data_IF_275050594389
#
_entry.id   IF_275050594389
#
_cell.length_a   1.000
_cell.length_b   1.000
_cell.length_c   1.000
_cell.angle_alpha   90.00
_cell.angle_beta   90.00
_cell.angle_gamma   90.00
#
_symmetry.space_group_name_H-M   'P 1'
#
loop_
_entity.id
_entity.type
_entity.pdbx_description
1 polymer ?
#
# COMPACT_ATOMS: atom_id res chain seq x y z
N UNK A 1 -7.21 76.91 -42.10
CA UNK A 1 -6.09 76.37 -41.45
C UNK A 1 -7.24 75.06 -40.94
N UNK A 2 -6.65 73.87 -41.23
CA UNK A 2 -7.40 72.79 -40.49
C UNK A 2 -5.86 72.42 -39.36
N UNK A 3 -5.96 72.11 -38.43
CA UNK A 3 -5.33 71.62 -37.40
C UNK A 3 -5.65 70.25 -36.97
N UNK A 4 -4.78 68.60 -37.86
CA UNK A 4 -4.99 67.88 -37.78
C UNK A 4 -5.17 67.63 -36.20
N UNK A 5 -5.97 66.74 -35.82
CA UNK A 5 -6.07 65.80 -34.59
C UNK A 5 -5.22 64.59 -34.82
N UNK A 6 -4.50 64.46 -34.20
CA UNK A 6 -3.85 63.14 -34.18
C UNK A 6 -4.04 62.28 -33.42
N UNK A 7 -5.21 60.99 -34.05
CA UNK A 7 -5.68 59.81 -33.08
C UNK A 7 -4.31 59.34 -32.74
N UNK A 8 -3.89 58.84 -31.40
CA UNK A 8 -3.56 58.21 -30.82
C UNK A 8 -4.43 56.67 -30.70
N UNK A 9 -3.60 55.86 -31.29
CA UNK A 9 -4.10 54.19 -31.66
C UNK A 9 -3.37 53.64 -30.47
N UNK A 10 -4.26 53.77 -29.19
CA UNK A 10 -3.70 52.34 -27.82
C UNK A 10 -3.95 51.10 -28.51
N UNK A 11 -2.81 50.46 -28.76
CA UNK A 11 -2.97 49.03 -29.02
C UNK A 11 -2.98 49.01 -27.69
N UNK A 12 -3.95 48.01 -27.10
CA UNK A 12 -4.23 47.11 -25.76
C UNK A 12 -3.75 45.42 -26.56
N UNK A 13 -2.68 45.46 -26.44
CA UNK A 13 -1.61 43.97 -26.11
C UNK A 13 -2.35 43.43 -25.26
N UNK A 14 -3.56 42.21 -25.75
CA UNK A 14 -4.30 41.19 -24.75
C UNK A 14 -2.90 40.46 -24.86
N UNK A 15 -2.80 40.43 -23.30
CA UNK A 15 -1.67 39.13 -23.00
C UNK A 15 -2.76 38.13 -22.35
N UNK A 16 -2.93 36.98 -23.41
CA UNK A 16 -3.64 36.10 -23.12
C UNK A 16 -2.51 34.79 -22.15
N UNK A 17 -2.71 35.12 -20.62
CA UNK A 17 -2.03 34.49 -19.99
C UNK A 17 -2.66 32.49 -20.29
N UNK A 18 -1.77 31.91 -20.77
CA UNK A 18 -2.46 30.35 -20.93
C UNK A 18 -2.20 30.13 -19.39
N UNK A 19 -2.73 29.66 -18.62
CA UNK A 19 -2.88 28.80 -17.51
C UNK A 19 -2.82 27.30 -17.52
N UNK A 20 -1.68 26.68 -17.77
CA UNK A 20 -1.16 25.50 -18.04
C UNK A 20 -1.53 25.10 -16.93
N UNK A 21 -2.32 24.81 -16.56
CA UNK A 21 -3.14 23.98 -15.32
C UNK A 21 -2.26 22.63 -15.36
N UNK A 22 -1.10 22.47 -14.66
CA UNK A 22 -1.05 20.71 -14.85
C UNK A 22 -1.64 20.28 -13.71
N UNK A 23 -2.81 19.37 -14.89
CA UNK A 23 -3.11 18.10 -14.25
C UNK A 23 -2.41 17.29 -13.36
N UNK A 24 -1.90 17.54 -12.00
CA UNK A 24 -1.42 16.64 -11.29
C UNK A 24 -1.91 15.10 -11.77
N UNK A 25 -1.50 14.16 -11.91
CA UNK A 25 -2.57 12.95 -11.51
C UNK A 25 -2.66 12.71 -10.51
N UNK A 26 -4.02 12.02 -9.59
CA UNK A 26 -3.80 11.85 -8.54
C UNK A 26 -2.59 10.54 -8.38
N UNK A 27 -1.96 10.67 -7.48
CA UNK A 27 -1.21 9.82 -6.80
C UNK A 27 -2.00 8.25 -6.69
N UNK A 28 -1.62 7.12 -7.25
CA UNK A 28 -2.08 6.15 -7.28
C UNK A 28 -2.02 6.54 -5.59
N UNK A 29 -3.33 5.33 -4.94
CA UNK A 29 -2.77 5.39 -3.67
C UNK A 29 -2.44 3.99 -3.82
N UNK A 30 -1.43 4.28 -2.58
CA UNK A 30 -0.25 2.75 -2.17
C UNK A 30 -1.16 2.08 -2.19
N UNK A 31 -0.58 0.21 -2.18
CA UNK A 31 -1.66 -0.46 -1.77
C UNK A 31 -1.78 -0.65 -0.30
N UNK A 32 -2.53 -1.33 0.05
CA UNK A 32 -2.62 -2.04 1.86
C UNK A 32 -3.11 -3.42 1.68
N UNK A 33 -2.18 -3.81 3.08
CA UNK A 33 -2.64 -5.11 3.36
C UNK A 33 -2.83 -5.53 4.51
N UNK A 34 -3.90 -5.73 4.99
CA UNK A 34 -4.47 -6.25 6.12
C UNK A 34 -5.16 -7.48 6.00
N UNK A 35 -4.95 -8.34 7.32
CA UNK A 35 -5.81 -9.73 7.29
C UNK A 35 -5.79 -9.89 8.82
N UNK A 36 -6.23 -11.02 8.99
CA UNK A 36 -6.18 -11.59 10.44
C UNK A 36 -5.77 -13.18 10.26
N UNK A 37 -5.20 -13.56 11.73
CA UNK A 37 -4.44 -14.63 11.75
C UNK A 37 -5.01 -15.47 13.49
N UNK A 38 -4.62 -16.59 13.31
CA UNK A 38 -4.60 -17.28 14.36
C UNK A 38 -6.39 -18.10 13.99
N UNK A 39 -6.71 -19.25 15.05
CA UNK A 39 -7.39 -20.27 14.68
C UNK A 39 -9.11 -19.33 15.26
N UNK A 40 -9.22 -18.27 16.30
CA UNK A 40 -10.28 -17.58 16.13
C UNK A 40 -9.91 -16.12 15.09
N UNK A 41 -8.92 -15.76 14.39
CA UNK A 41 -8.70 -14.55 14.56
C UNK A 41 -8.56 -13.46 15.42
N UNK A 42 -7.80 -14.00 16.55
CA UNK A 42 -6.89 -12.97 17.43
C UNK A 42 -6.08 -12.16 16.68
N UNK A 43 -5.23 -12.19 15.99
CA UNK A 43 -4.26 -11.51 15.45
C UNK A 43 -4.69 -10.60 13.98
N UNK A 44 -4.62 -9.06 14.51
CA UNK A 44 -4.89 -8.31 13.07
C UNK A 44 -3.32 -8.01 12.61
N UNK A 45 -3.22 -8.66 11.25
CA UNK A 45 -2.26 -7.88 10.22
C UNK A 45 -2.50 -6.38 9.39
N UNK A 46 -2.16 -5.55 9.87
CA UNK A 46 -1.51 -4.60 9.29
C UNK A 46 -0.56 -3.73 8.09
N UNK A 47 -0.38 -3.65 6.64
CA UNK A 47 0.93 -3.54 6.01
C UNK A 47 0.39 -1.89 5.39
N UNK A 48 1.59 -0.67 5.14
CA UNK A 48 1.90 -0.24 4.22
C UNK A 48 2.73 -0.52 3.30
N UNK A 49 2.59 -0.77 2.20
CA UNK A 49 3.45 -1.00 1.32
C UNK A 49 3.75 -0.58 0.19
N UNK A 50 4.81 -0.65 -0.26
CA UNK A 50 5.13 0.06 -1.44
C UNK A 50 5.32 -0.70 -2.94
N UNK A 51 4.89 -0.63 -4.11
CA UNK A 51 4.71 -1.85 -4.93
C UNK A 51 5.70 -0.99 -6.30
N UNK A 52 6.08 -2.60 -6.34
CA UNK A 52 6.95 -2.99 -7.62
C UNK A 52 6.85 -3.40 -8.69
N UNK A 53 6.74 -3.45 -9.69
CA UNK A 53 6.13 -4.14 -10.48
C UNK A 53 7.25 -4.82 -12.21
N UNK A 54 7.56 -5.37 -12.08
CA UNK A 54 8.33 -6.48 -12.85
C UNK A 54 7.80 -7.40 -13.65
N UNK A 55 8.10 -7.79 -15.06
CA UNK A 55 7.47 -8.51 -16.09
C UNK A 55 7.15 -9.89 -15.69
N UNK A 56 6.92 -10.79 -14.53
CA UNK A 56 6.54 -11.65 -14.06
C UNK A 56 6.11 -11.75 -12.54
N UNK A 57 6.07 -10.53 -11.84
CA UNK A 57 5.89 -10.59 -10.28
C UNK A 57 5.64 -8.90 -10.27
N UNK A 58 4.49 -9.25 -9.17
CA UNK A 58 4.42 -7.42 -8.55
C UNK A 58 5.08 -7.93 -7.15
N UNK A 59 6.31 -7.16 -6.70
CA UNK A 59 6.66 -6.99 -5.33
C UNK A 59 5.72 -6.03 -4.52
N UNK A 60 5.15 -6.40 -2.92
CA UNK A 60 4.81 -5.36 -1.79
C UNK A 60 5.83 -5.18 -1.32
N UNK A 61 6.26 -4.48 -0.90
CA UNK A 61 7.15 -4.13 0.95
C UNK A 61 6.83 -2.94 1.24
N UNK A 62 6.91 -3.04 2.53
CA UNK A 62 6.55 -2.19 3.50
C UNK A 62 6.74 -2.58 5.16
N UNK A 63 5.88 -1.61 6.10
CA UNK A 63 5.89 -1.89 7.39
C UNK A 63 5.08 -2.50 7.71
N UNK A 64 5.00 -3.84 8.24
CA UNK A 64 3.99 -4.59 9.28
C UNK A 64 3.96 -4.56 10.71
N UNK A 65 2.19 -4.49 11.34
CA UNK A 65 2.24 -4.49 12.46
C UNK A 65 1.25 -5.62 12.11
N UNK A 66 1.59 -6.54 13.72
CA UNK A 66 0.59 -7.87 14.17
C UNK A 66 0.00 -7.41 15.61
N UNK A 67 -1.03 -6.98 15.48
CA UNK A 67 -1.92 -6.69 16.89
C UNK A 67 -2.44 -7.51 17.57
N UNK A 68 -2.52 -8.06 18.56
CA UNK A 68 -3.31 -9.38 19.48
C UNK A 68 -4.69 -8.80 19.81
N UNK A 69 -6.03 -8.85 19.03
CA UNK A 69 -7.17 -8.32 19.56
C UNK A 69 -8.03 -8.80 20.42
N UNK A 70 -7.58 -10.17 20.55
CA UNK A 70 -8.28 -10.97 21.52
C UNK A 70 -8.13 -10.76 22.69
N UNK A 71 -6.68 -9.98 23.44
CA UNK A 71 -7.11 -9.77 24.79
C UNK A 71 -7.00 -8.56 25.05
N UNK A 72 -7.29 -8.24 26.28
CA UNK A 72 -6.89 -6.54 26.49
C UNK A 72 -6.36 -6.65 27.99
N UNK A 73 -5.02 -6.25 27.82
CA UNK A 73 -3.88 -5.98 29.12
C UNK A 73 -4.53 -4.22 29.43
N UNK A 74 -3.25 -4.16 30.77
CA UNK A 74 -3.96 -3.00 30.79
C UNK A 74 -2.75 -1.89 30.50
N UNK A 75 -1.84 -2.13 29.26
CA UNK A 75 -0.91 -1.15 28.47
C UNK A 75 -1.61 -1.54 27.13
N UNK A 76 -2.61 -1.79 26.91
CA UNK A 76 -2.90 -1.87 25.52
C UNK A 76 -3.05 -3.27 24.59
N UNK A 77 -3.40 -3.76 23.49
CA UNK A 77 -2.84 -4.89 22.95
C UNK A 77 -1.81 -5.17 22.88
N UNK A 78 -1.22 -6.35 22.72
CA UNK A 78 0.02 -6.78 22.10
C UNK A 78 0.16 -6.35 20.75
N UNK A 79 1.22 -5.62 20.12
CA UNK A 79 1.69 -5.05 19.03
C UNK A 79 3.14 -6.10 18.60
N UNK A 80 3.55 -6.12 17.98
CA UNK A 80 4.52 -6.34 17.19
C UNK A 80 4.75 -6.04 15.17
N UNK A 81 6.14 -5.27 15.62
CA UNK A 81 5.88 -4.33 14.49
C UNK A 81 7.05 -4.87 13.33
N UNK A 82 7.31 -5.01 12.08
CA UNK A 82 8.05 -5.59 11.71
C UNK A 82 8.51 -5.36 10.09
N UNK A 83 8.88 -6.24 9.06
CA UNK A 83 8.97 -5.82 7.70
C UNK A 83 7.97 -6.48 6.80
N UNK A 84 7.82 -6.35 5.95
CA UNK A 84 6.65 -7.72 5.02
C UNK A 84 7.52 -6.99 3.32
N UNK A 85 7.50 -8.37 3.17
CA UNK A 85 8.18 -8.35 1.62
C UNK A 85 7.13 -9.76 0.96
N UNK A 86 6.35 -9.36 -0.15
CA UNK A 86 5.39 -9.84 -0.78
C UNK A 86 5.68 -10.29 -2.29
N UNK A 87 5.33 -11.36 -2.81
CA UNK A 87 5.23 -11.57 -4.17
C UNK A 87 4.23 -12.38 -4.57
N UNK A 88 4.19 -11.61 -5.49
CA UNK A 88 2.68 -11.91 -6.14
C UNK A 88 2.60 -12.64 -7.52
N UNK A 89 2.21 -13.60 -7.99
CA UNK A 89 2.55 -14.31 -9.13
C UNK A 89 0.93 -15.22 -10.04
N UNK A 90 0.98 -15.66 -10.87
CA UNK A 90 0.13 -15.76 -11.98
C UNK A 90 -1.33 -15.01 -11.72
N UNK A 91 -0.75 -13.78 -12.25
CA UNK A 91 -2.14 -12.79 -12.60
C UNK A 91 -2.63 -12.71 -10.98
N UNK A 92 -1.88 -12.54 -10.22
CA UNK A 92 -1.95 -12.46 -8.62
C UNK A 92 -2.88 -13.56 -7.35
N UNK A 93 -2.79 -14.28 -8.91
CA UNK A 93 -3.31 -15.80 -8.01
C UNK A 93 -2.61 -16.26 -6.96
N UNK A 94 -1.27 -16.47 -7.17
CA UNK A 94 -0.66 -16.77 -5.56
C UNK A 94 0.45 -15.92 -5.36
N UNK A 95 0.08 -15.98 -3.48
CA UNK A 95 1.25 -14.83 -2.99
C UNK A 95 1.65 -15.76 -1.80
N UNK A 96 3.45 -15.10 -2.10
CA UNK A 96 4.37 -15.38 -1.34
C UNK A 96 4.83 -14.22 -0.58
N UNK A 97 4.91 -14.55 1.17
CA UNK A 97 5.29 -13.62 1.98
C UNK A 97 6.59 -14.08 2.78
N UNK A 98 7.53 -13.18 2.75
CA UNK A 98 8.18 -12.84 3.85
C UNK A 98 8.08 -12.03 4.67
N UNK A 99 7.73 -12.19 6.38
CA UNK A 99 7.57 -11.31 7.21
C UNK A 99 8.69 -11.59 7.96
N UNK A 100 9.39 -10.08 8.61
CA UNK A 100 10.40 -9.91 10.08
C UNK A 100 9.99 -9.54 10.57
N UNK A 101 9.73 -9.91 12.01
CA UNK A 101 9.88 -9.45 13.06
C UNK A 101 10.87 -9.98 14.15
N UNK A 102 11.68 -8.65 15.43
CA UNK A 102 12.64 -8.97 15.67
C UNK A 102 13.84 -9.84 15.43
N UNK A 103 14.30 -9.99 14.20
CA UNK A 103 15.10 -10.41 13.41
C UNK A 103 14.80 -11.92 13.21
N UNK A 104 13.38 -12.54 13.19
CA UNK A 104 13.19 -13.65 12.95
C UNK A 104 12.20 -13.94 11.74
N UNK A 105 12.52 -14.32 10.59
CA UNK A 105 11.81 -14.60 9.56
C UNK A 105 11.04 -15.41 9.61
N UNK A 106 9.47 -15.35 9.30
CA UNK A 106 8.61 -15.63 8.81
C UNK A 106 7.69 -16.04 7.59
N UNK A 107 7.51 -17.07 7.23
CA UNK A 107 7.26 -17.94 5.85
C UNK A 107 5.77 -17.73 5.77
N UNK A 108 4.98 -16.88 4.63
CA UNK A 108 4.11 -17.37 4.05
C UNK A 108 3.67 -17.42 2.66
N UNK A 109 2.58 -18.42 2.45
CA UNK A 109 2.54 -18.84 1.27
C UNK A 109 0.54 -18.91 1.00
N UNK A 110 0.13 -18.35 0.17
CA UNK A 110 -1.26 -18.28 -0.42
C UNK A 110 -1.60 -18.60 -1.10
N UNK A 111 -3.09 -19.19 -1.81
CA UNK A 111 -3.44 -18.59 -2.86
C UNK A 111 -5.25 -17.82 -2.85
N UNK A 112 -5.02 -17.07 -3.81
CA UNK A 112 -6.64 -16.36 -4.03
C UNK A 112 -7.87 -17.39 -4.17
N UNK A 113 -8.86 -17.05 -3.41
CA UNK A 113 -10.07 -17.59 -3.51
C UNK A 113 -11.06 -15.94 -3.47
N UNK A 114 -11.55 -15.60 -2.59
CA UNK A 114 -11.80 -14.56 -1.92
C UNK A 114 -11.07 -13.56 -1.50
N UNK A 115 -10.18 -14.33 -0.70
CA UNK A 115 -8.99 -13.79 -0.13
C UNK A 115 -7.90 -14.84 -0.50
N UNK A 116 -6.37 -14.20 -0.06
CA UNK A 116 -5.66 -15.19 0.54
C UNK A 116 -5.60 -15.80 1.38
N UNK A 117 -5.58 -17.49 1.32
CA UNK A 117 -5.90 -17.67 2.68
C UNK A 117 -4.33 -18.88 2.48
N UNK A 118 -4.02 -18.83 3.35
CA UNK A 118 -2.58 -19.92 3.68
C UNK A 118 -2.10 -19.70 5.08
N UNK A 119 -1.00 -20.31 5.19
CA UNK A 119 -0.58 -20.51 6.61
C UNK A 119 0.72 -19.74 6.97
N UNK A 120 0.85 -19.35 8.46
CA UNK A 120 2.10 -18.70 8.68
C UNK A 120 2.85 -19.47 9.51
N UNK A 121 4.49 -19.65 9.08
CA UNK A 121 5.41 -20.59 9.87
C UNK A 121 6.58 -19.48 10.09
N UNK A 122 6.65 -19.56 11.65
CA UNK A 122 7.92 -19.11 12.00
C UNK A 122 8.36 -19.60 13.02
N UNK A 123 10.11 -19.49 13.10
CA UNK A 123 11.05 -20.08 14.22
C UNK A 123 10.54 -20.53 15.18
N UNK A 124 10.29 -21.65 15.54
CA UNK A 124 10.09 -22.04 17.34
C UNK A 124 8.61 -21.61 17.58
N UNK A 125 7.78 -21.31 16.45
CA UNK A 125 6.25 -20.58 17.24
C UNK A 125 5.46 -22.04 16.55
N UNK A 126 4.47 -22.16 16.90
CA UNK A 126 3.08 -22.92 16.53
C UNK A 126 2.55 -22.36 14.65
N UNK A 127 2.45 -23.14 13.81
CA UNK A 127 1.67 -22.61 12.34
C UNK A 127 0.25 -22.13 12.86
N UNK A 128 0.44 -21.05 12.30
CA UNK A 128 -0.83 -19.97 12.16
C UNK A 128 -1.43 -19.68 11.13
N UNK A 129 -2.90 -20.18 10.70
CA UNK A 129 -3.10 -19.55 9.91
C UNK A 129 -3.85 -18.16 9.73
N UNK A 130 -3.69 -18.03 8.07
CA UNK A 130 -3.51 -16.29 8.29
C UNK A 130 -4.04 -15.90 6.88
N UNK A 131 -5.36 -15.02 6.73
CA UNK A 131 -6.10 -14.66 5.64
C UNK A 131 -5.27 -13.45 5.27
N UNK A 132 -5.19 -13.08 3.83
CA UNK A 132 -4.63 -11.69 3.45
C UNK A 132 -5.17 -10.87 2.63
N UNK A 133 -5.95 -9.81 2.45
CA UNK A 133 -6.70 -8.42 1.41
C UNK A 133 -5.48 -7.88 1.38
N UNK A 134 -5.15 -7.90 0.03
CA UNK A 134 -4.54 -6.55 -0.69
C UNK A 134 -5.32 -5.65 -1.64
N UNK A 135 -5.34 -4.49 -1.11
CA UNK A 135 -6.11 -3.73 -1.69
C UNK A 135 -4.84 -2.13 -2.17
#
# INVERSE_FOLDING_TARGET
>A
MMRGAAVKRCATALIALAALGALAAPAGAEPKVFGYGGMLGEWELTADVTEKTSAHARELHGAVTLTHVGLCTQDGPEQRKGEIRIEMTGADARLKATLLFDGAACNYAATLSDAYKGTLTCPERPVMPLTLWVR
#
